data_IF_529119817748
#
_entry.id   IF_529119817748
#
_cell.length_a   1.000
_cell.length_b   1.000
_cell.length_c   1.000
_cell.angle_alpha   90.00
_cell.angle_beta   90.00
_cell.angle_gamma   90.00
#
_symmetry.space_group_name_H-M   'P 1'
#
loop_
_entity.id
_entity.type
_entity.pdbx_description
1 polymer ?
#
# COMPACT_ATOMS: atom_id res chain seq x y z
N UNK A 1 -20.36 -16.65 -36.79
CA UNK A 1 -19.40 -16.99 -36.50
C UNK A 1 -18.60 -16.33 -35.45
N UNK A 2 -19.12 -16.62 -33.96
CA UNK A 2 -18.63 -15.63 -32.59
C UNK A 2 -17.92 -15.45 -32.14
N UNK A 3 -16.49 -14.57 -32.45
CA UNK A 3 -14.94 -14.52 -31.84
C UNK A 3 -14.92 -14.61 -30.62
N UNK A 4 -14.72 -15.52 -29.99
CA UNK A 4 -13.80 -15.82 -28.49
C UNK A 4 -13.70 -15.04 -27.40
N UNK A 5 -14.37 -13.95 -27.09
CA UNK A 5 -14.39 -13.07 -25.93
C UNK A 5 -14.16 -13.80 -24.38
N UNK A 6 -12.69 -14.61 -24.84
CA UNK A 6 -12.43 -15.34 -23.52
C UNK A 6 -11.98 -14.16 -22.79
N UNK A 7 -12.80 -14.62 -21.68
CA UNK A 7 -11.94 -13.55 -20.48
C UNK A 7 -10.67 -13.42 -20.22
N UNK A 8 -9.41 -12.21 -19.57
CA UNK A 8 -8.13 -12.33 -19.47
C UNK A 8 -8.02 -13.11 -18.26
N UNK A 9 -8.76 -13.32 -17.60
CA UNK A 9 -8.48 -14.11 -16.35
C UNK A 9 -8.57 -15.95 -16.86
N UNK A 10 -9.66 -16.07 -18.24
CA UNK A 10 -9.28 -17.47 -19.12
C UNK A 10 -7.69 -17.64 -19.43
N UNK A 11 -7.33 -16.36 -20.02
CA UNK A 11 -6.39 -16.29 -20.67
C UNK A 11 -5.37 -16.29 -20.22
N UNK A 12 -5.11 -16.27 -18.27
CA UNK A 12 -4.13 -16.48 -17.39
C UNK A 12 -4.35 -17.28 -16.76
N UNK A 13 -5.45 -18.10 -16.87
CA UNK A 13 -5.63 -19.48 -16.20
C UNK A 13 -4.88 -20.50 -17.30
N UNK A 14 -4.75 -20.27 -18.60
CA UNK A 14 -3.71 -21.16 -19.57
C UNK A 14 -2.32 -20.60 -19.92
N UNK A 15 -1.70 -19.97 -18.85
CA UNK A 15 -0.61 -19.28 -18.66
C UNK A 15 -0.41 -20.18 -17.75
N UNK A 16 -0.84 -21.15 -16.76
CA UNK A 16 -0.48 -21.51 -15.24
C UNK A 16 0.33 -22.63 -15.89
N UNK A 17 0.01 -23.11 -17.01
CA UNK A 17 1.23 -24.35 -17.06
C UNK A 17 2.72 -24.00 -17.80
N UNK A 18 2.76 -23.09 -17.74
CA UNK A 18 4.62 -22.37 -17.51
C UNK A 18 4.81 -22.73 -15.97
N UNK A 19 5.84 -23.07 -16.35
CA UNK A 19 6.65 -23.74 -15.10
C UNK A 19 7.54 -22.77 -14.74
N UNK A 20 7.09 -21.12 -14.21
CA UNK A 20 7.92 -20.24 -13.60
C UNK A 20 8.82 -20.89 -12.50
N UNK A 21 10.09 -20.29 -13.10
CA UNK A 21 11.17 -20.39 -11.59
C UNK A 21 10.60 -19.22 -10.38
N UNK A 22 10.13 -20.52 -9.13
CA UNK A 22 9.90 -19.85 -8.21
C UNK A 22 10.96 -18.90 -7.49
N UNK A 23 11.99 -19.18 -7.79
CA UNK A 23 13.44 -18.43 -7.42
C UNK A 23 13.44 -17.32 -7.74
N UNK A 24 13.30 -17.33 -9.55
CA UNK A 24 12.58 -15.85 -9.69
C UNK A 24 11.63 -14.81 -8.99
N UNK A 25 10.61 -15.77 -9.06
CA UNK A 25 9.25 -14.74 -8.45
C UNK A 25 9.82 -14.24 -6.88
N UNK A 26 10.40 -15.50 -6.20
CA UNK A 26 11.22 -15.05 -4.95
C UNK A 26 11.94 -13.46 -4.55
N UNK A 27 12.95 -13.53 -5.50
CA UNK A 27 13.81 -12.60 -5.89
C UNK A 27 13.39 -11.47 -6.36
N UNK A 28 12.27 -11.65 -7.07
CA UNK A 28 11.17 -10.07 -7.72
C UNK A 28 10.61 -9.73 -6.69
N UNK A 29 10.01 -10.87 -5.32
CA UNK A 29 8.50 -10.33 -4.39
C UNK A 29 9.75 -9.56 -3.62
N UNK A 30 10.87 -9.90 -3.54
CA UNK A 30 11.88 -9.30 -2.32
C UNK A 30 12.02 -7.92 -2.67
N UNK A 31 12.76 -8.13 -4.13
CA UNK A 31 13.28 -6.62 -4.73
C UNK A 31 11.97 -5.66 -4.77
N UNK A 32 10.40 -6.04 -4.67
CA UNK A 32 9.53 -5.21 -4.70
C UNK A 32 8.84 -4.55 -3.12
N UNK A 33 9.22 -5.08 -2.54
CA UNK A 33 9.07 -5.20 -1.05
C UNK A 33 10.23 -3.82 -0.40
N UNK A 34 11.39 -4.45 -0.79
CA UNK A 34 12.32 -3.40 -0.89
C UNK A 34 12.26 -2.21 -1.05
N UNK A 35 12.33 -2.15 -2.60
CA UNK A 35 12.79 -1.30 -3.45
C UNK A 35 11.63 -0.53 -4.07
N UNK A 36 9.82 -0.80 -4.22
CA UNK A 36 9.32 -0.03 -4.26
C UNK A 36 8.42 0.40 -3.44
N UNK A 37 7.62 1.87 -4.10
CA UNK A 37 6.66 2.78 -2.58
C UNK A 37 5.32 1.47 -3.06
N UNK A 38 5.19 1.02 -2.01
CA UNK A 38 3.30 -0.23 -2.09
C UNK A 38 2.64 0.76 -1.26
N UNK A 39 1.45 1.24 -2.01
CA UNK A 39 0.28 1.91 -1.10
C UNK A 39 -0.98 0.53 -1.17
N UNK A 40 -0.79 0.29 0.37
CA UNK A 40 -1.98 -0.57 0.44
C UNK A 40 -3.21 0.47 1.06
N UNK A 41 -4.40 -0.12 0.54
CA UNK A 41 -5.70 0.70 1.20
C UNK A 41 -6.63 -0.73 1.82
N UNK A 42 -6.24 -0.43 3.23
CA UNK A 42 -7.90 -1.55 3.30
C UNK A 42 -9.05 -1.18 3.09
N UNK A 43 -10.04 -2.55 3.12
CA UNK A 43 -11.45 -1.93 3.20
C UNK A 43 -12.14 -2.96 4.19
N UNK A 44 -13.27 -3.02 3.88
CA UNK A 44 -14.24 -3.97 4.80
C UNK A 44 -13.90 -5.46 4.76
N UNK A 45 -13.68 -5.61 3.43
CA UNK A 45 -13.48 -7.30 2.92
C UNK A 45 -12.45 -7.37 1.56
N UNK A 46 -11.95 -6.61 1.65
CA UNK A 46 -11.02 -6.20 0.59
C UNK A 46 -9.78 -5.51 0.81
N UNK A 47 -8.41 -5.47 0.46
CA UNK A 47 -7.57 -4.73 0.05
C UNK A 47 -7.42 -4.28 -1.70
N UNK A 48 -7.18 -2.94 -1.19
CA UNK A 48 -6.49 -2.46 -3.06
C UNK A 48 -4.73 -2.65 -2.80
N UNK A 49 -4.08 -2.53 -3.70
CA UNK A 49 -2.91 -3.03 -3.77
C UNK A 49 -1.85 -2.18 -4.98
N UNK A 50 -1.67 -1.13 -4.62
CA UNK A 50 -1.10 0.10 -5.61
C UNK A 50 0.30 0.28 -5.14
N UNK A 51 1.27 0.14 -6.60
CA UNK A 51 2.41 -0.11 -6.89
C UNK A 51 2.93 0.90 -8.37
N UNK A 52 3.87 1.81 -8.53
CA UNK A 52 4.14 2.07 -9.59
C UNK A 52 4.84 1.12 -10.80
N UNK A 53 4.97 1.75 -11.85
CA UNK A 53 5.59 0.72 -12.66
C UNK A 53 6.78 0.40 -12.57
N UNK A 54 6.76 -0.46 -13.03
CA UNK A 54 8.50 -1.45 -13.05
C UNK A 54 9.65 -0.78 -13.62
N UNK A 55 10.46 -0.32 -13.33
CA UNK A 55 11.39 0.12 -14.49
C UNK A 55 12.42 -1.32 -15.27
N UNK A 56 11.97 -1.68 -15.69
CA UNK A 56 12.34 -2.78 -16.66
C UNK A 56 13.99 -3.22 -16.77
N UNK A 57 14.24 -2.55 -16.99
CA UNK A 57 16.19 -2.50 -17.06
C UNK A 57 16.66 -2.38 -15.76
N UNK A 58 16.60 -1.93 -14.84
CA UNK A 58 16.91 -1.76 -13.37
C UNK A 58 16.42 -3.59 -12.84
N UNK A 59 15.46 -3.50 -13.12
CA UNK A 59 15.06 -4.90 -12.79
C UNK A 59 15.87 -6.24 -13.29
N UNK A 60 15.89 -5.84 -14.93
CA UNK A 60 17.03 -6.64 -15.22
C UNK A 60 18.27 -7.16 -15.37
N UNK A 61 18.89 -5.68 -14.88
CA UNK A 61 20.00 -5.71 -14.74
C UNK A 61 20.26 -6.47 -12.94
N UNK A 62 19.68 -5.78 -12.22
CA UNK A 62 19.70 -6.65 -10.77
C UNK A 62 19.65 -7.44 -10.89
N UNK A 63 18.40 -8.62 -11.35
CA UNK A 63 18.21 -9.89 -10.54
C UNK A 63 18.01 -11.00 -12.51
N UNK A 64 19.14 -10.26 -13.09
CA UNK A 64 19.42 -11.46 -14.42
C UNK A 64 18.37 -11.93 -15.04
N UNK A 65 17.23 -11.10 -14.72
CA UNK A 65 16.13 -11.49 -15.89
C UNK A 65 16.07 -10.84 -17.04
N UNK A 66 15.64 -11.81 -18.46
CA UNK A 66 15.54 -11.19 -19.56
C UNK A 66 15.03 -9.99 -19.33
N UNK A 67 14.77 -8.92 -20.51
CA UNK A 67 14.24 -7.57 -19.80
C UNK A 67 12.48 -7.46 -20.42
N UNK A 68 12.34 -9.12 -21.30
CA UNK A 68 11.05 -8.77 -21.66
C UNK A 68 10.26 -9.40 -21.06
N UNK A 69 11.12 -10.26 -19.91
CA UNK A 69 10.19 -11.12 -18.89
C UNK A 69 10.14 -10.44 -17.82
N UNK A 70 10.60 -8.92 -17.81
CA UNK A 70 10.34 -8.53 -16.30
C UNK A 70 9.11 -8.46 -16.07
N UNK A 71 8.37 -7.63 -16.95
CA UNK A 71 6.82 -7.64 -16.66
C UNK A 71 5.97 -8.46 -16.35
N UNK A 72 6.06 -9.97 -16.50
CA UNK A 72 5.43 -11.12 -16.18
C UNK A 72 6.10 -11.15 -15.09
N UNK A 73 7.24 -11.52 -15.05
CA UNK A 73 7.71 -11.84 -13.67
C UNK A 73 7.21 -10.72 -12.46
N UNK A 74 7.29 -9.59 -12.84
CA UNK A 74 6.60 -8.44 -11.70
C UNK A 74 5.34 -8.58 -11.64
N UNK A 75 4.41 -9.16 -12.28
CA UNK A 75 3.06 -8.95 -12.18
C UNK A 75 2.79 -9.92 -11.11
N UNK A 76 3.06 -11.35 -11.58
CA UNK A 76 3.44 -12.48 -10.86
C UNK A 76 3.64 -12.66 -9.37
N UNK A 77 4.94 -11.51 -9.07
CA UNK A 77 5.47 -11.47 -7.85
C UNK A 77 4.42 -10.46 -7.24
N UNK A 78 3.88 -9.22 -7.98
CA UNK A 78 2.62 -9.02 -7.29
C UNK A 78 1.38 -9.41 -6.67
N UNK A 79 1.29 -11.01 -7.55
CA UNK A 79 -0.28 -11.46 -7.27
C UNK A 79 0.27 -12.35 -6.47
N UNK A 80 1.05 -13.31 -5.71
CA UNK A 80 1.58 -13.45 -4.84
C UNK A 80 1.73 -12.64 -3.72
N UNK A 81 2.19 -11.13 -3.10
CA UNK A 81 2.31 -10.28 -2.17
C UNK A 81 0.73 -10.48 -2.18
N UNK A 82 -0.30 -9.72 -3.08
CA UNK A 82 -1.69 -9.75 -2.99
C UNK A 82 -2.19 -10.79 -2.15
N UNK A 83 -1.78 -11.97 -2.52
CA UNK A 83 -2.75 -13.08 -2.41
C UNK A 83 -2.28 -13.60 -0.45
N UNK A 84 -0.98 -13.34 -0.43
CA UNK A 84 -0.02 -13.53 0.86
C UNK A 84 -0.92 -12.54 1.48
N UNK A 85 -0.95 -11.37 1.33
CA UNK A 85 -1.26 -10.42 2.18
C UNK A 85 -2.77 -10.79 2.37
N UNK A 86 -3.39 -11.07 1.44
CA UNK A 86 -5.20 -11.47 1.67
C UNK A 86 -5.50 -11.70 2.56
N UNK A 87 -4.71 -13.10 2.71
CA UNK A 87 -4.78 -14.67 3.64
C UNK A 87 -4.34 -14.46 5.16
N UNK A 88 -2.98 -13.26 5.15
CA UNK A 88 -2.73 -13.15 6.59
C UNK A 88 -3.73 -11.96 7.05
N UNK A 89 -4.33 -11.00 6.13
CA UNK A 89 -5.25 -10.19 7.20
C UNK A 89 -6.63 -10.45 6.77
N UNK A 90 -7.53 -10.75 6.06
CA UNK A 90 -8.56 -11.19 5.94
C UNK A 90 -8.16 -12.97 6.59
N UNK A 91 -7.88 -13.48 6.22
CA UNK A 91 -7.77 -15.22 6.50
C UNK A 91 -7.54 -15.75 7.92
N UNK A 92 -6.54 -14.28 8.32
CA UNK A 92 -6.23 -14.18 9.91
C UNK A 92 -5.47 -15.20 10.28
N UNK A 93 -4.05 -15.81 8.63
CA UNK A 93 -3.06 -16.36 9.12
C UNK A 93 -1.91 -15.99 9.09
N UNK A 94 -0.88 -17.10 9.53
CA UNK A 94 0.13 -16.57 10.13
C UNK A 94 1.21 -16.84 8.91
N UNK A 95 2.15 -16.07 9.56
CA UNK A 95 3.00 -15.79 7.60
C UNK A 95 4.03 -17.24 8.16
N UNK A 96 3.86 -18.28 7.50
CA UNK A 96 4.50 -19.72 7.30
C UNK A 96 5.92 -19.33 5.79
N UNK A 97 6.27 -19.06 5.78
CA UNK A 97 7.58 -18.46 4.87
C UNK A 97 8.22 -17.32 4.88
N UNK A 98 9.49 -17.64 5.08
CA UNK A 98 10.63 -16.03 4.80
C UNK A 98 10.03 -14.99 4.16
N UNK A 99 9.72 -15.11 3.35
CA UNK A 99 8.89 -14.17 2.11
C UNK A 99 7.68 -13.51 2.49
N UNK A 100 7.05 -14.37 3.39
CA UNK A 100 5.33 -14.03 3.84
C UNK A 100 5.77 -13.32 5.00
N UNK A 101 6.91 -13.80 5.89
CA UNK A 101 7.07 -12.80 7.09
C UNK A 101 7.75 -11.45 7.03
N UNK A 102 8.67 -11.23 5.76
CA UNK A 102 8.95 -9.92 4.80
C UNK A 102 7.66 -8.97 4.65
N UNK A 103 6.50 -9.84 3.77
CA UNK A 103 5.29 -9.06 3.66
C UNK A 103 4.43 -8.82 5.09
N UNK A 104 4.72 -9.44 5.75
CA UNK A 104 3.74 -9.04 7.24
C UNK A 104 4.58 -7.70 7.96
N UNK A 105 6.24 -7.80 8.02
CA UNK A 105 7.13 -6.86 8.44
C UNK A 105 6.55 -5.40 7.99
N UNK A 106 7.13 -5.48 6.53
CA UNK A 106 7.00 -4.30 5.57
C UNK A 106 5.91 -3.59 5.29
N UNK A 107 4.52 -4.15 5.56
CA UNK A 107 3.41 -4.08 4.55
C UNK A 107 2.38 -3.68 6.27
N UNK A 108 3.28 -3.85 7.40
CA UNK A 108 2.57 -3.78 8.79
C UNK A 108 1.34 -4.68 8.41
N UNK A 109 1.06 -5.61 8.50
CA UNK A 109 -0.29 -6.38 8.11
C UNK A 109 -1.11 -6.51 9.47
N UNK A 110 -0.27 -6.27 11.31
CA UNK A 110 -0.80 -5.96 11.69
C UNK A 110 -1.80 -4.97 12.12
N UNK A 111 -1.41 -3.33 11.39
CA UNK A 111 -2.39 -2.27 11.57
C UNK A 111 -3.15 -2.72 10.35
N UNK A 112 -3.38 -3.33 9.61
CA UNK A 112 -3.93 -3.66 8.45
C UNK A 112 -4.92 -4.76 8.60
N UNK A 113 -4.54 -5.67 9.72
CA UNK A 113 -5.43 -6.21 10.18
C UNK A 113 -6.85 -5.25 10.96
N UNK A 114 -6.23 -4.68 11.90
CA UNK A 114 -6.92 -3.60 12.92
C UNK A 114 -7.70 -2.84 11.90
N UNK A 115 -7.43 -2.32 11.32
CA UNK A 115 -8.13 -1.29 10.34
C UNK A 115 -9.58 -1.89 9.89
N UNK A 116 -8.88 -3.24 9.33
CA UNK A 116 -10.37 -4.28 8.19
C UNK A 116 -11.49 -4.62 9.55
N UNK A 117 -10.69 -4.65 11.00
CA UNK A 117 -11.66 -5.14 12.02
C UNK A 117 -12.16 -4.00 12.35
N UNK A 118 -12.03 -2.92 12.22
CA UNK A 118 -12.97 -1.46 12.75
C UNK A 118 -13.36 -1.05 11.69
N UNK A 119 -13.66 -1.28 10.63
CA UNK A 119 -14.12 -0.94 9.48
C UNK A 119 -15.55 -2.12 8.93
N UNK A 120 -15.03 -3.48 9.59
CA UNK A 120 -16.36 -4.08 9.66
C UNK A 120 -16.93 -3.97 10.97
N UNK A 121 -16.95 -3.11 12.09
CA UNK A 121 -17.55 -2.68 13.01
C UNK A 121 -17.95 -1.14 13.08
N UNK A 122 -17.48 -0.49 12.47
CA UNK A 122 -17.71 0.96 12.27
C UNK A 122 -18.80 1.47 12.51
N UNK A 123 -19.01 2.39 13.69
CA UNK A 123 -20.05 3.52 13.41
C UNK A 123 -19.64 4.57 13.05
N UNK A 124 -18.10 4.55 13.27
CA UNK A 124 -17.23 5.92 13.25
C UNK A 124 -16.02 5.55 11.66
N UNK A 125 -15.57 6.68 11.38
CA UNK A 125 -14.83 6.69 10.30
C UNK A 125 -12.82 6.36 10.99
N UNK A 126 -12.57 5.37 10.25
CA UNK A 126 -11.46 5.14 10.36
C UNK A 126 -9.93 5.79 9.62
N UNK A 127 -9.06 6.29 10.61
CA UNK A 127 -8.11 7.10 9.72
C UNK A 127 -7.04 6.36 8.57
N UNK A 128 -7.25 6.80 7.68
CA UNK A 128 -5.95 5.75 6.20
C UNK A 128 -4.95 6.56 6.25
N UNK A 129 -4.53 7.83 5.81
CA UNK A 129 -3.70 8.95 5.75
C UNK A 129 -4.07 10.05 5.86
N UNK A 130 -2.56 10.80 5.90
CA UNK A 130 -2.39 12.56 6.48
C UNK A 130 -1.98 12.77 5.64
N UNK A 131 -2.28 14.25 4.92
CA UNK A 131 -1.29 14.97 4.36
C UNK A 131 -1.05 16.47 4.56
N UNK A 132 -0.02 17.31 5.05
CA UNK A 132 -0.27 18.95 5.43
C UNK A 132 0.67 19.70 3.82
N UNK A 133 -0.15 20.56 4.15
CA UNK A 133 -0.31 21.03 2.48
C UNK A 133 0.47 22.71 3.43
N UNK A 134 1.50 23.33 2.86
CA UNK A 134 1.44 24.88 3.08
C UNK A 134 1.09 25.63 2.41
N UNK A 135 0.22 26.46 2.88
CA UNK A 135 -0.66 27.91 2.76
C UNK A 135 0.05 29.19 2.96
N UNK A 136 -0.41 30.35 2.63
CA UNK A 136 -0.14 31.34 3.39
C UNK A 136 -1.16 32.56 2.71
N UNK A 137 -2.23 33.08 4.07
CA UNK A 137 -3.19 34.34 4.05
C UNK A 137 -2.04 35.91 4.48
N UNK A 138 -2.94 36.44 3.29
CA UNK A 138 -2.39 37.99 4.05
C UNK A 138 -3.67 38.64 4.35
N UNK A 139 -3.19 38.74 5.80
CA UNK A 139 -3.80 39.59 7.14
C UNK A 139 -3.80 41.19 6.85
N UNK A 140 -4.25 41.73 7.68
CA UNK A 140 -4.39 43.85 6.98
C UNK A 140 -2.80 44.21 7.25
N UNK A 141 -2.38 43.46 7.62
CA UNK A 141 -0.67 44.23 7.66
C UNK A 141 0.52 42.74 7.78
N UNK A 142 0.30 41.59 7.56
CA UNK A 142 1.61 40.83 7.22
C UNK A 142 1.01 39.28 6.23
N UNK A 143 1.29 38.97 5.74
CA UNK A 143 1.45 36.99 5.06
C UNK A 143 1.67 36.66 6.48
N UNK A 144 0.67 35.77 6.83
CA UNK A 144 0.69 34.72 7.83
C UNK A 144 0.91 33.29 6.89
N UNK A 145 2.08 32.47 7.08
CA UNK A 145 2.16 30.92 6.92
C UNK A 145 0.92 29.95 7.84
N UNK A 146 0.36 29.49 7.14
CA UNK A 146 -0.53 28.36 7.73
C UNK A 146 -0.12 26.94 6.81
N UNK A 147 -0.81 26.16 7.55
CA UNK A 147 -1.28 24.63 7.14
C UNK A 147 -2.27 24.38 6.59
N UNK A 148 -2.61 23.32 6.03
CA UNK A 148 -3.88 22.52 5.80
C UNK A 148 -3.60 20.97 5.93
N UNK A 149 -4.01 20.47 7.52
CA UNK A 149 -4.12 19.11 7.74
C UNK A 149 -5.17 18.53 6.51
N UNK A 150 -5.40 17.66 6.05
CA UNK A 150 -6.25 17.01 5.27
C UNK A 150 -5.64 15.15 5.95
N UNK A 151 -6.84 14.87 6.79
CA UNK A 151 -7.13 13.39 7.00
C UNK A 151 -8.38 12.43 6.15
N UNK A 152 -7.50 11.68 5.35
CA UNK A 152 -8.03 10.90 4.89
C UNK A 152 -9.07 9.67 5.29
N UNK A 153 -10.26 9.11 5.69
CA UNK A 153 -10.72 8.56 6.17
C UNK A 153 -11.93 7.59 5.38
N UNK A 154 -11.93 6.53 5.72
CA UNK A 154 -13.12 5.32 4.91
C UNK A 154 -12.32 5.24 3.92
N UNK A 155 -13.01 5.04 2.62
CA UNK A 155 -12.97 4.58 1.08
C UNK A 155 -12.49 6.19 0.09
N UNK A 156 -13.25 6.80 0.48
CA UNK A 156 -13.09 8.37 -0.23
C UNK A 156 -12.97 9.91 0.25
N UNK A 157 -13.35 9.41 1.59
CA UNK A 157 -13.87 10.71 2.43
C UNK A 157 -12.35 11.33 3.40
N UNK A 158 -12.64 12.63 3.32
CA UNK A 158 -12.00 13.73 3.98
C UNK A 158 -11.89 14.49 4.38
N UNK A 159 -11.56 14.96 6.06
CA UNK A 159 -11.79 16.30 6.35
C UNK A 159 -10.48 16.84 6.44
N UNK A 160 -10.34 18.36 6.08
CA UNK A 160 -9.33 19.28 6.11
C UNK A 160 -9.49 20.70 7.33
N UNK A 161 -8.23 20.75 7.74
CA UNK A 161 -9.02 22.01 8.86
C UNK A 161 -7.29 22.22 8.39
N UNK A 162 -7.53 24.11 9.05
CA UNK A 162 -6.49 24.61 8.46
C UNK A 162 -6.05 24.97 9.75
N UNK A 163 -4.16 24.97 10.24
CA UNK A 163 -4.14 25.22 11.20
C UNK A 163 -2.58 26.07 11.08
N UNK A 164 -2.41 27.10 12.25
CA UNK A 164 -1.36 27.67 12.08
C UNK A 164 0.19 26.87 12.94
N UNK A 165 1.29 27.15 13.13
CA UNK A 165 2.67 26.59 12.85
C UNK A 165 2.20 25.71 14.80
N UNK A 166 1.78 27.16 15.55
CA UNK A 166 1.38 26.27 16.86
C UNK A 166 0.18 25.74 17.44
N UNK A 167 -0.44 25.22 16.86
CA UNK A 167 -1.30 24.32 16.74
C UNK A 167 -0.83 23.15 15.90
N UNK A 168 0.22 22.83 15.17
CA UNK A 168 0.97 21.83 14.42
C UNK A 168 2.07 21.61 16.27
N UNK A 169 2.65 22.22 16.43
CA UNK A 169 3.44 22.11 17.35
C UNK A 169 3.13 21.45 18.63
N UNK A 170 1.50 21.91 18.82
CA UNK A 170 0.38 21.15 19.92
C UNK A 170 0.25 19.97 19.38
N UNK A 171 -0.13 19.82 18.43
CA UNK A 171 -0.92 18.39 17.89
C UNK A 171 0.97 17.39 18.18
N UNK A 172 1.52 17.71 17.90
CA UNK A 172 3.13 17.18 18.35
C UNK A 172 3.69 16.56 19.08
N UNK A 173 3.05 17.53 20.29
CA UNK A 173 3.32 17.39 21.70
C UNK A 173 2.22 15.91 22.12
N UNK A 174 0.98 16.37 21.77
CA UNK A 174 -0.36 15.31 22.05
C UNK A 174 0.17 13.89 21.91
N UNK A 175 0.41 14.13 20.17
CA UNK A 175 1.29 12.70 19.41
C UNK A 175 2.21 11.71 19.89
N UNK A 176 3.53 12.75 20.57
CA UNK A 176 4.54 12.19 21.67
C UNK A 176 4.32 12.02 22.78
N UNK A 177 3.43 12.38 23.52
CA UNK A 177 2.97 11.84 25.24
C UNK A 177 2.22 10.51 24.75
N UNK A 178 1.64 10.21 23.85
CA UNK A 178 0.91 8.93 23.40
C UNK A 178 1.47 7.91 22.53
N UNK A 179 2.50 8.19 22.28
CA UNK A 179 3.46 7.35 21.43
C UNK A 179 4.44 7.03 22.86
N UNK A 180 4.54 7.75 23.92
CA UNK A 180 5.74 7.63 24.31
C UNK A 180 6.74 8.03 24.32
N UNK A 181 6.80 9.04 23.39
CA UNK A 181 7.89 9.44 23.27
C UNK A 181 8.51 10.93 24.48
N UNK A 182 9.27 10.84 24.91
CA UNK A 182 9.71 11.73 25.70
C UNK A 182 9.92 13.38 24.69
#
# INVERSE_FOLDING_TARGET
>A
MREDNLSLFEKLGKMTEQNFDSEKINKVATYILENVEITVTAYKDKFSFSVPDPNGKEISNKLGIIEQEVPLYFRISLDYIGKSLKEMVIGDKAPVSPLEKEIYDRLNVKNLKMKTLLKKEAIMPVFESSKLYNISRTTDEKTMQNYVLKIEYGDSEAISFEITKDDLKTLCKTIKEKLGGK
#
